data_IF_286849387300
#
_entry.id   IF_286849387300
#
_cell.length_a   1.000
_cell.length_b   1.000
_cell.length_c   1.000
_cell.angle_alpha   90.00
_cell.angle_beta   90.00
_cell.angle_gamma   90.00
#
_symmetry.space_group_name_H-M   'P 1'
#
loop_
_entity.id
_entity.type
_entity.pdbx_description
1 polymer ?
#
# COMPACT_ATOMS: atom_id res chain seq x y z
N UNK A 1 10.21 -10.11 -28.19
CA UNK A 1 10.19 -10.14 -30.13
C UNK A 1 10.93 -11.65 -30.86
N UNK A 2 11.47 -12.83 -29.83
CA UNK A 2 12.41 -14.05 -29.99
C UNK A 2 10.89 -15.02 -30.34
N UNK A 3 10.31 -15.00 -29.16
CA UNK A 3 9.06 -15.81 -29.27
C UNK A 3 8.22 -15.77 -30.58
N UNK A 4 7.69 -14.39 -30.98
CA UNK A 4 7.29 -14.04 -32.48
C UNK A 4 8.47 -14.57 -33.66
N UNK A 5 9.47 -14.42 -33.97
CA UNK A 5 10.31 -15.15 -34.60
C UNK A 5 10.43 -16.46 -35.04
N UNK A 6 10.37 -17.41 -33.44
CA UNK A 6 9.83 -19.07 -33.50
C UNK A 6 8.60 -19.21 -34.22
N UNK A 7 7.59 -18.28 -33.75
CA UNK A 7 6.11 -18.35 -34.50
C UNK A 7 6.84 -18.71 -36.19
N UNK A 8 7.27 -17.43 -36.63
CA UNK A 8 7.63 -16.80 -38.04
C UNK A 8 8.00 -18.28 -38.50
N UNK A 9 9.33 -18.69 -37.93
CA UNK A 9 10.08 -19.69 -38.54
C UNK A 9 9.57 -21.24 -38.45
N UNK A 10 8.45 -21.30 -37.99
CA UNK A 10 7.75 -22.93 -38.12
C UNK A 10 8.47 -23.43 -36.52
N UNK A 11 9.21 -22.92 -36.21
CA UNK A 11 10.10 -23.53 -34.83
C UNK A 11 9.75 -23.73 -33.56
N UNK A 12 8.59 -22.71 -33.47
CA UNK A 12 7.93 -22.24 -31.67
C UNK A 12 7.59 -23.88 -31.20
N UNK A 13 7.97 -24.22 -29.65
CA UNK A 13 7.22 -25.07 -29.43
C UNK A 13 6.22 -25.05 -28.50
N UNK A 14 5.45 -25.97 -28.23
CA UNK A 14 3.94 -26.26 -27.90
C UNK A 14 4.21 -27.48 -26.72
N UNK A 15 4.30 -27.03 -25.51
CA UNK A 15 4.83 -27.65 -24.64
C UNK A 15 3.20 -27.12 -23.18
N UNK A 16 2.73 -28.46 -23.06
CA UNK A 16 1.53 -28.86 -22.12
C UNK A 16 1.85 -28.45 -20.44
N UNK A 17 1.11 -27.54 -19.89
CA UNK A 17 1.79 -26.90 -18.91
C UNK A 17 1.01 -28.43 -17.89
N UNK A 18 2.06 -28.58 -16.59
CA UNK A 18 1.32 -29.28 -15.37
C UNK A 18 0.63 -29.10 -15.11
N UNK A 19 -0.19 -30.11 -14.38
CA UNK A 19 -1.62 -29.86 -13.45
C UNK A 19 -0.77 -29.52 -11.93
N UNK A 20 0.12 -30.35 -11.75
CA UNK A 20 0.82 -30.25 -10.83
C UNK A 20 1.28 -28.52 -10.09
N UNK A 21 1.04 -27.99 -8.96
CA UNK A 21 1.52 -26.86 -8.53
C UNK A 21 0.60 -25.72 -9.29
N UNK A 22 -0.79 -25.87 -9.67
CA UNK A 22 -1.05 -24.95 -10.72
C UNK A 22 -2.15 -24.17 -9.57
N UNK A 23 -2.35 -22.72 -9.63
CA UNK A 23 -3.38 -22.09 -8.69
C UNK A 23 -3.78 -20.74 -9.76
N UNK A 24 -4.47 -20.49 -9.61
CA UNK A 24 -5.26 -19.29 -9.87
C UNK A 24 -5.79 -17.90 -8.97
N UNK A 25 -5.74 -17.03 -9.45
CA UNK A 25 -5.80 -15.31 -8.91
C UNK A 25 -6.57 -14.69 -10.16
N UNK A 26 -7.57 -14.14 -9.31
CA UNK A 26 -8.18 -13.09 -9.91
C UNK A 26 -7.53 -11.45 -9.81
N UNK A 27 -8.33 -10.79 -10.71
CA UNK A 27 -7.71 -9.55 -10.87
C UNK A 27 -7.56 -8.19 -9.38
N UNK A 28 -6.82 -8.00 -8.79
CA UNK A 28 -6.78 -7.45 -7.96
C UNK A 28 -7.12 -6.30 -8.03
N UNK A 29 -8.20 -5.35 -7.17
CA UNK A 29 -8.27 -4.11 -7.32
C UNK A 29 -8.41 -3.39 -5.78
N UNK A 30 -8.99 -1.98 -5.80
CA UNK A 30 -9.33 -1.57 -4.12
C UNK A 30 -10.08 -2.08 -3.19
N UNK A 31 -10.92 -2.91 -3.95
CA UNK A 31 -11.87 -3.55 -2.74
C UNK A 31 -11.61 -5.01 -2.16
N UNK A 32 -10.69 -5.51 -3.06
CA UNK A 32 -9.77 -6.89 -2.04
C UNK A 32 -8.52 -6.55 -1.51
N UNK A 33 -8.04 -5.08 -1.58
CA UNK A 33 -6.77 -4.52 -1.23
C UNK A 33 -6.47 -4.43 0.26
N UNK A 34 -7.65 -4.31 1.12
CA UNK A 34 -8.07 -4.25 2.31
C UNK A 34 -6.65 -5.36 3.38
N UNK A 35 -6.11 -4.15 4.44
CA UNK A 35 -5.33 -4.98 5.04
C UNK A 35 -6.02 -6.14 6.10
N UNK A 36 -5.65 -7.45 6.18
CA UNK A 36 -5.71 -8.08 7.11
C UNK A 36 -4.96 -8.05 8.17
N UNK A 37 -5.31 -7.53 9.16
CA UNK A 37 -4.73 -7.51 9.96
C UNK A 37 -3.84 -9.01 11.36
N UNK A 38 -4.92 -10.28 11.30
CA UNK A 38 -4.49 -11.05 11.72
C UNK A 38 -3.34 -11.97 11.38
N UNK A 39 -2.39 -11.39 10.78
CA UNK A 39 -1.43 -11.78 10.19
C UNK A 39 0.14 -11.75 10.47
N UNK A 40 0.76 -12.30 10.21
CA UNK A 40 2.26 -12.48 10.69
C UNK A 40 3.27 -11.53 9.96
N UNK A 41 3.95 -10.46 10.24
CA UNK A 41 4.36 -9.26 9.92
C UNK A 41 4.97 -9.31 8.72
N UNK A 42 5.53 -10.75 8.06
CA UNK A 42 6.01 -11.35 6.84
C UNK A 42 5.01 -11.04 6.01
N UNK A 43 3.54 -11.77 6.41
CA UNK A 43 2.49 -11.64 5.72
C UNK A 43 2.27 -10.03 5.14
N UNK A 44 2.24 -9.09 6.65
CA UNK A 44 1.48 -7.80 6.31
C UNK A 44 2.45 -7.57 5.26
N UNK A 45 3.79 -7.70 5.67
CA UNK A 45 4.92 -6.69 4.95
C UNK A 45 4.76 -7.38 3.51
N UNK A 46 4.36 -8.58 3.14
CA UNK A 46 3.89 -8.99 1.52
C UNK A 46 2.76 -8.46 1.10
N UNK A 47 2.16 -8.10 1.74
CA UNK A 47 0.80 -7.41 1.70
C UNK A 47 0.57 -6.50 0.77
N UNK A 48 1.26 -5.68 2.00
CA UNK A 48 1.71 -4.12 1.35
C UNK A 48 2.73 -4.08 0.20
N UNK A 49 3.52 -4.66 0.39
CA UNK A 49 4.51 -4.79 -1.10
C UNK A 49 3.62 -5.85 -2.51
N UNK A 50 3.24 -6.27 -2.16
CA UNK A 50 2.32 -6.71 -3.38
C UNK A 50 1.25 -5.76 -4.18
N UNK A 51 0.72 -4.82 -3.31
CA UNK A 51 -0.05 -3.98 -3.23
C UNK A 51 0.41 -2.89 -3.96
N UNK A 52 1.81 -2.53 -3.81
CA UNK A 52 2.31 -1.33 -4.10
C UNK A 52 3.20 -0.87 -5.47
N UNK A 53 2.73 0.07 -6.14
CA UNK A 53 1.63 1.26 -5.75
C UNK A 53 0.29 0.59 -5.85
N UNK A 54 -0.41 -0.41 -7.05
CA UNK A 54 -1.18 -0.48 -7.74
C UNK A 54 -2.18 -2.10 -6.80
N UNK A 55 -3.35 -1.99 -6.31
CA UNK A 55 -4.34 -0.90 -6.43
C UNK A 55 -4.04 -0.30 -4.89
N UNK A 56 -2.55 -0.87 -4.57
CA UNK A 56 -2.92 0.20 -2.70
C UNK A 56 -2.93 -0.60 -1.57
N UNK A 57 -2.80 -1.33 -0.81
CA UNK A 57 -2.89 -2.14 0.38
C UNK A 57 -4.02 -1.29 1.47
N UNK A 58 -4.98 -1.01 2.15
CA UNK A 58 -5.29 0.19 3.11
C UNK A 58 -5.85 -0.70 3.95
N UNK A 59 -5.86 0.87 4.90
CA UNK A 59 -7.01 0.51 6.22
C UNK A 59 -8.06 1.67 6.66
N UNK A 60 -8.80 1.45 7.43
CA UNK A 60 -9.27 2.43 8.04
C UNK A 60 -8.43 2.84 9.23
N UNK A 61 -8.21 4.03 9.44
CA UNK A 61 -7.97 5.11 10.75
C UNK A 61 -8.80 5.72 10.60
N UNK A 62 -9.16 6.16 11.94
CA UNK A 62 -9.79 7.60 12.41
C UNK A 62 -11.30 8.09 11.37
N UNK A 63 -11.63 6.69 10.93
CA UNK A 63 -13.10 6.52 9.93
C UNK A 63 -12.79 6.48 8.21
N UNK A 64 -11.28 7.02 8.22
CA UNK A 64 -10.71 7.23 7.40
C UNK A 64 -10.19 6.11 6.40
N UNK A 65 -10.42 5.76 5.25
CA UNK A 65 -8.91 5.07 4.65
C UNK A 65 -8.09 5.47 3.89
N UNK A 66 -6.83 4.85 4.60
CA UNK A 66 -5.51 5.20 4.63
C UNK A 66 -4.58 4.12 3.67
N UNK A 67 -4.05 3.97 2.62
CA UNK A 67 -3.41 3.27 2.12
C UNK A 67 -1.90 3.67 2.18
N UNK A 68 -1.16 2.29 2.52
CA UNK A 68 0.02 1.74 3.33
C UNK A 68 1.04 2.16 1.92
N UNK A 69 2.47 2.52 1.59
CA UNK A 69 3.10 2.47 0.79
C UNK A 69 4.83 2.26 1.37
N UNK A 70 5.57 1.43 0.61
CA UNK A 70 7.10 1.55 0.71
C UNK A 70 7.34 0.52 2.40
N UNK A 71 6.66 -0.40 2.63
CA UNK A 71 6.93 -1.45 3.95
C UNK A 71 8.15 -1.86 3.57
N UNK A 72 8.86 -2.23 5.02
CA UNK A 72 9.90 -3.22 5.26
C UNK A 72 9.54 -3.72 6.71
N UNK A 73 10.19 -4.82 6.93
CA UNK A 73 10.39 -5.92 8.07
C UNK A 73 11.60 -4.96 9.05
N UNK A 74 11.13 -4.90 10.11
CA UNK A 74 11.84 -4.43 11.54
C UNK A 74 12.26 -5.31 12.32
N UNK A 75 13.53 -5.63 12.58
CA UNK A 75 14.51 -6.66 13.62
C UNK A 75 15.01 -6.24 14.47
N UNK A 76 14.67 -4.61 15.08
CA UNK A 76 14.86 -3.91 16.20
C UNK A 76 13.89 -4.00 17.32
N UNK A 77 14.69 -3.48 18.41
CA UNK A 77 13.67 -3.21 19.64
C UNK A 77 12.12 -2.56 19.38
N UNK A 78 11.24 -2.67 19.97
CA UNK A 78 10.10 -1.41 19.51
C UNK A 78 10.46 0.03 19.96
N UNK A 79 10.17 0.63 18.76
CA UNK A 79 10.61 1.88 18.91
C UNK A 79 9.93 2.96 19.33
N UNK A 80 10.02 4.11 20.01
CA UNK A 80 9.53 5.00 21.02
C UNK A 80 8.74 5.67 19.67
N UNK A 81 7.34 5.54 19.72
CA UNK A 81 6.31 6.25 18.57
C UNK A 81 5.21 6.76 19.61
N UNK A 82 4.28 7.37 18.87
CA UNK A 82 2.94 7.95 19.50
C UNK A 82 2.19 6.84 18.46
N UNK A 83 1.39 6.50 19.55
CA UNK A 83 0.19 5.45 19.24
C UNK A 83 -0.60 6.07 18.46
N UNK A 84 -0.70 5.22 17.27
CA UNK A 84 -2.09 4.78 16.29
C UNK A 84 -3.02 4.30 16.12
N UNK A 85 -3.94 4.08 16.54
CA UNK A 85 -5.35 3.38 16.56
C UNK A 85 -5.64 2.96 15.00
N UNK A 86 -5.37 1.92 14.75
CA UNK A 86 -5.73 1.19 13.11
C UNK A 86 -6.73 0.13 13.90
N UNK A 87 -7.95 0.01 12.76
CA UNK A 87 -9.34 -0.81 12.65
C UNK A 87 -8.37 -2.30 12.58
N UNK A 88 -9.15 -3.17 13.30
CA UNK A 88 -8.83 -4.80 13.26
C UNK A 88 -7.45 -5.14 13.56
N UNK A 89 -6.48 -3.97 14.20
CA UNK A 89 -5.10 -4.29 14.18
C UNK A 89 -4.98 -5.04 16.22
N UNK A 90 -4.67 -6.13 16.34
CA UNK A 90 -4.58 -6.51 17.68
C UNK A 90 -4.05 -5.55 18.79
N UNK A 91 -3.30 -4.22 18.21
CA UNK A 91 -2.24 -3.34 19.07
C UNK A 91 -2.23 -2.26 18.13
N UNK A 92 -2.32 -0.89 18.89
CA UNK A 92 -1.65 -0.02 17.90
C UNK A 92 -0.69 0.30 17.37
N UNK A 93 -0.27 1.09 16.08
CA UNK A 93 0.79 1.54 15.38
C UNK A 93 1.15 2.24 16.22
N UNK A 94 3.06 2.63 15.53
CA UNK A 94 3.31 3.64 16.65
C UNK A 94 3.78 4.51 15.06
N UNK A 95 3.75 5.61 15.82
CA UNK A 95 4.03 6.73 14.82
C UNK A 95 5.66 7.26 15.00
N UNK A 96 6.62 7.08 14.47
CA UNK A 96 7.86 7.07 14.97
C UNK A 96 8.85 8.64 13.82
N UNK A 97 10.06 8.97 14.02
CA UNK A 97 10.43 9.39 13.16
C UNK A 97 10.99 8.73 11.82
N UNK A 98 10.75 7.43 11.53
CA UNK A 98 11.21 6.97 10.72
C UNK A 98 10.32 6.18 9.87
N UNK A 99 8.57 6.29 9.82
CA UNK A 99 7.18 5.93 9.86
C UNK A 99 6.39 5.43 10.65
N UNK A 100 5.51 4.70 10.10
CA UNK A 100 4.64 4.02 10.89
C UNK A 100 4.80 2.57 11.08
N UNK A 101 4.95 2.03 12.36
CA UNK A 101 5.45 0.85 12.59
C UNK A 101 4.49 -0.10 12.92
N UNK A 102 3.94 -0.82 12.18
CA UNK A 102 2.67 -1.84 12.72
C UNK A 102 3.11 -3.26 12.83
N UNK A 103 2.16 -4.48 13.99
CA UNK A 103 2.78 -5.17 14.84
C UNK A 103 2.31 -6.33 13.68
N UNK A 104 2.76 -7.61 13.16
CA UNK A 104 1.89 -8.66 13.14
C UNK A 104 1.55 -9.67 14.46
N UNK A 105 0.70 -10.51 14.10
CA UNK A 105 0.03 -11.14 15.26
C UNK A 105 1.01 -12.32 15.90
N UNK A 106 2.14 -12.82 15.53
CA UNK A 106 3.70 -13.27 16.13
C UNK A 106 4.70 -12.08 16.28
N UNK A 107 3.75 -10.78 16.79
CA UNK A 107 4.69 -9.89 17.66
C UNK A 107 5.93 -9.11 16.99
N UNK A 108 5.91 -9.64 15.69
CA UNK A 108 6.60 -8.93 14.68
C UNK A 108 6.72 -7.48 13.77
N UNK A 109 7.56 -6.94 13.64
CA UNK A 109 7.20 -5.46 13.03
C UNK A 109 7.53 -5.48 11.94
N UNK A 110 6.40 -4.25 11.48
CA UNK A 110 6.56 -3.78 10.03
C UNK A 110 6.70 -2.27 9.92
N UNK A 111 7.84 -1.70 9.19
CA UNK A 111 7.54 -0.30 9.40
C UNK A 111 7.01 0.12 7.68
N UNK A 112 6.21 1.33 7.55
CA UNK A 112 5.51 1.87 6.81
C UNK A 112 5.79 3.31 6.57
N UNK A 113 6.65 3.50 5.12
CA UNK A 113 7.12 4.94 5.39
C UNK A 113 6.39 5.45 4.61
N UNK A 114 4.86 5.64 4.00
CA UNK A 114 4.36 6.51 2.91
C UNK A 114 2.77 6.12 3.55
N UNK A 115 1.88 6.83 3.61
CA UNK A 115 0.67 7.20 3.87
C UNK A 115 -0.04 7.80 2.96
N UNK A 116 -1.26 7.13 1.88
CA UNK A 116 -2.13 8.11 1.29
C UNK A 116 -3.43 8.07 1.55
N UNK A 117 -4.08 9.25 2.12
CA UNK A 117 -5.69 9.09 2.13
C UNK A 117 -6.78 9.28 1.00
N UNK A 118 -7.75 9.53 1.59
CA UNK A 118 -8.73 8.94 0.72
C UNK A 118 -8.72 10.47 -0.48
N UNK A 119 -8.63 11.69 -0.27
CA UNK A 119 -8.33 12.69 -1.15
C UNK A 119 -6.87 12.54 -1.90
N UNK A 120 -6.55 11.71 -2.09
CA UNK A 120 -5.27 11.82 -2.64
C UNK A 120 -3.95 11.86 -2.25
N UNK A 121 -4.05 13.05 -0.80
CA UNK A 121 -2.70 13.27 -0.30
C UNK A 121 -2.22 12.46 0.07
N UNK A 122 -0.77 12.12 -0.43
CA UNK A 122 0.73 10.86 0.06
C UNK A 122 1.40 12.20 1.10
N UNK A 123 1.71 11.39 2.02
CA UNK A 123 2.59 12.17 3.37
C UNK A 123 3.15 10.72 3.78
N UNK A 124 4.63 11.12 4.28
CA UNK A 124 5.68 10.28 5.39
C UNK A 124 4.57 10.32 6.41
N UNK A 125 4.82 8.60 6.51
CA UNK A 125 3.84 8.19 7.57
C UNK A 125 4.53 8.74 9.21
N UNK A 126 6.08 9.31 9.58
CA UNK A 126 6.23 10.00 10.57
C UNK A 126 5.55 11.39 10.59
N UNK A 127 4.81 11.71 9.55
CA UNK A 127 4.49 13.47 9.48
C UNK A 127 3.12 13.15 9.97
N UNK A 128 2.66 12.08 10.64
CA UNK A 128 0.68 11.77 10.23
C UNK A 128 0.02 12.61 11.89
N UNK A 129 1.01 12.85 12.25
CA UNK A 129 0.38 13.57 13.99
C UNK A 129 1.24 14.98 13.46
N UNK A 130 1.82 15.01 12.58
CA UNK A 130 2.09 16.97 12.44
C UNK A 130 1.26 17.58 11.77
N UNK A 131 0.35 18.78 12.62
CA UNK A 131 -0.44 19.52 12.33
C UNK A 131 -0.84 20.26 10.82
N UNK A 132 -1.73 19.97 10.04
CA UNK A 132 -1.45 20.69 8.59
C UNK A 132 -0.77 21.60 8.66
N UNK A 133 0.55 21.61 8.11
CA UNK A 133 -0.23 22.57 6.82
C UNK A 133 -0.90 22.10 5.59
N UNK A 134 -2.12 22.46 6.16
CA UNK A 134 -2.90 22.60 4.81
C UNK A 134 -2.62 23.81 3.92
N UNK A 135 -1.42 23.77 3.20
CA UNK A 135 -1.41 24.58 2.06
C UNK A 135 -2.87 24.49 1.13
N UNK A 136 -3.88 25.19 1.38
CA UNK A 136 -4.95 25.51 0.48
C UNK A 136 -4.25 25.66 -1.03
N UNK A 137 -4.37 24.67 -1.84
CA UNK A 137 -4.51 24.69 -3.07
C UNK A 137 -5.28 26.35 -3.68
N UNK A 138 -4.51 27.25 -3.54
CA UNK A 138 -4.63 28.50 -4.15
C UNK A 138 -4.32 28.20 -5.71
N UNK A 139 -6.01 27.95 -6.05
CA UNK A 139 -5.85 27.70 -7.63
C UNK A 139 -5.85 29.17 -8.31
N UNK A 140 -4.60 29.21 -9.05
CA UNK A 140 -4.08 30.33 -10.02
C UNK A 140 -5.85 30.73 -11.31
N UNK A 141 -5.70 31.47 -11.39
CA UNK A 141 -6.68 32.11 -12.01
C UNK A 141 -7.07 31.75 -13.44
N UNK A 142 -6.16 31.16 -14.09
CA UNK A 142 -6.01 30.22 -15.06
C UNK A 142 -7.03 28.63 -14.95
N UNK A 143 -6.49 28.01 -13.59
CA UNK A 143 -7.01 26.43 -12.99
C UNK A 143 -8.71 27.22 -12.61
N UNK A 144 -9.16 28.21 -11.62
CA UNK A 144 -10.38 28.47 -11.32
C UNK A 144 -11.16 28.77 -13.25
N UNK A 145 -10.86 29.73 -13.98
CA UNK A 145 -11.45 29.27 -15.43
C UNK A 145 -11.31 27.72 -16.37
N UNK A 146 -10.64 27.28 -15.76
CA UNK A 146 -10.60 25.64 -16.53
C UNK A 146 -11.54 24.95 -16.22
N UNK A 147 -11.74 24.97 -14.65
CA UNK A 147 -12.66 24.29 -13.45
C UNK A 147 -14.35 25.13 -13.65
N UNK A 148 -14.73 26.88 -14.42
CA UNK A 148 -15.76 26.92 -14.71
C UNK A 148 -15.98 26.56 -15.90
N UNK A 149 -15.15 26.59 -16.54
CA UNK A 149 -15.60 26.07 -18.62
C UNK A 149 -15.72 24.07 -18.94
N UNK A 150 -15.66 23.49 -17.82
CA UNK A 150 -15.75 22.25 -17.01
C UNK A 150 -17.35 21.68 -16.94
N UNK A 151 -18.17 22.97 -16.38
CA UNK A 151 -19.71 22.71 -15.98
C UNK A 151 -20.80 22.97 -16.85
#
# INVERSE_FOLDING_TARGET
VEAVHLIADGKAPRIPQPKEGATYEGIQKKENAEISWDQPAAALHNWIRGHDKVPGAWTTINGQVVTFYGSSLLDASVPAGQELAIKGASRPGLVTKNGLVVFGNDGKMVLVRNLQFEDGKMIPASKYFSADETTALELTEEEKKIAEDIR
#
